data_IF_215473006558
#
_entry.id   IF_215473006558
#
_cell.length_a   1.000
_cell.length_b   1.000
_cell.length_c   1.000
_cell.angle_alpha   90.00
_cell.angle_beta   90.00
_cell.angle_gamma   90.00
#
_symmetry.space_group_name_H-M   'P 1'
#
loop_
_entity.id
_entity.type
_entity.pdbx_description
1 polymer ?
#
# COMPACT_ATOMS: atom_id res chain seq x y z
N UNK A 1 15.83 15.87 8.42
CA UNK A 1 15.20 15.33 9.06
C UNK A 1 14.54 16.08 10.07
N UNK A 2 14.74 17.26 11.01
CA UNK A 2 14.22 18.34 11.37
C UNK A 2 13.19 19.34 10.64
N UNK A 3 14.11 19.79 9.51
CA UNK A 3 13.18 20.26 8.88
C UNK A 3 12.07 19.62 8.19
N UNK A 4 12.05 18.31 7.95
CA UNK A 4 10.73 17.88 7.34
C UNK A 4 9.81 17.52 8.65
N UNK A 5 10.32 17.40 9.65
CA UNK A 5 9.21 16.96 10.90
C UNK A 5 8.67 18.37 11.24
N UNK A 6 9.42 19.56 11.26
CA UNK A 6 8.38 21.01 11.53
C UNK A 6 7.92 21.37 10.30
N UNK A 7 8.38 20.97 8.78
CA UNK A 7 7.12 21.11 7.64
C UNK A 7 5.61 20.16 7.93
N UNK A 8 5.70 19.07 8.07
CA UNK A 8 5.09 18.02 8.95
C UNK A 8 4.09 18.68 10.15
N UNK A 9 4.58 19.21 11.13
CA UNK A 9 3.85 20.12 11.91
C UNK A 9 3.08 21.20 11.85
N UNK A 10 3.34 21.55 10.61
CA UNK A 10 3.16 23.05 10.29
C UNK A 10 1.53 22.39 9.05
N UNK A 11 1.49 21.19 8.86
CA UNK A 11 -0.16 20.64 8.00
C UNK A 11 -0.81 20.42 9.40
N UNK A 12 -1.70 21.10 8.88
CA UNK A 12 -3.53 21.43 9.53
C UNK A 12 -4.31 20.92 9.25
N UNK A 13 -5.15 20.12 8.96
CA UNK A 13 -5.96 19.42 7.74
C UNK A 13 -7.07 20.37 7.98
N UNK A 14 -7.62 20.16 9.22
CA UNK A 14 -8.86 21.61 9.94
C UNK A 14 -8.63 22.76 9.67
N UNK A 15 -7.92 23.68 9.39
CA UNK A 15 -7.82 24.68 8.83
C UNK A 15 -7.15 25.01 7.19
N UNK A 16 -7.46 23.85 6.67
CA UNK A 16 -6.98 23.64 5.15
C UNK A 16 -5.80 23.35 4.60
N UNK A 17 -4.56 23.87 5.65
CA UNK A 17 -3.22 23.93 5.57
C UNK A 17 -2.23 22.27 5.13
N UNK A 18 -2.44 21.91 3.99
CA UNK A 18 -2.08 20.31 3.73
C UNK A 18 -1.25 20.43 2.88
N UNK A 19 -0.44 20.99 2.70
CA UNK A 19 0.89 21.21 1.58
C UNK A 19 1.79 22.22 2.52
N UNK A 20 3.18 21.54 2.60
CA UNK A 20 4.06 22.87 2.97
C UNK A 20 5.12 22.27 1.63
N UNK A 21 5.73 23.02 0.86
CA UNK A 21 7.22 23.35 0.20
C UNK A 21 7.71 23.96 0.94
N UNK A 22 9.20 23.67 1.45
CA UNK A 22 10.06 24.05 1.95
C UNK A 22 12.05 24.12 0.41
N UNK A 23 12.43 25.03 0.22
CA UNK A 23 13.42 25.37 -0.62
C UNK A 23 14.85 24.98 0.49
N UNK A 24 15.48 24.38 0.27
CA UNK A 24 17.15 24.61 0.91
C UNK A 24 18.40 25.14 0.10
N UNK A 25 18.22 26.61 -0.09
CA UNK A 25 19.23 26.83 -0.68
C UNK A 25 20.74 26.27 -0.63
N UNK A 26 21.35 25.78 -1.56
CA UNK A 26 22.59 25.50 -1.68
C UNK A 26 24.08 26.59 -2.00
N UNK A 27 23.55 27.45 -2.14
CA UNK A 27 24.44 28.80 -3.12
C UNK A 27 24.46 28.70 -4.34
N UNK A 28 24.38 29.64 -5.29
CA UNK A 28 24.66 29.97 -6.98
C UNK A 28 25.20 28.31 -7.39
N UNK A 29 25.96 27.99 -6.95
CA UNK A 29 27.12 27.08 -7.52
C UNK A 29 26.92 25.73 -7.73
N UNK A 30 25.94 25.10 -6.66
CA UNK A 30 25.11 24.04 -6.46
C UNK A 30 23.49 24.12 -6.53
N UNK A 31 23.05 22.78 -7.52
CA UNK A 31 21.57 22.47 -7.21
C UNK A 31 20.59 22.62 -5.47
N UNK A 32 20.09 23.40 -4.86
CA UNK A 32 19.39 23.53 -3.89
C UNK A 32 18.78 22.15 -3.75
N UNK A 33 17.36 22.00 -2.51
CA UNK A 33 16.95 20.96 -2.41
C UNK A 33 15.57 21.24 -2.04
N UNK A 34 14.61 20.51 -2.55
CA UNK A 34 13.24 20.95 -2.02
C UNK A 34 12.45 19.71 -1.65
N UNK A 35 12.07 20.22 -0.46
CA UNK A 35 11.11 19.36 0.47
C UNK A 35 9.75 19.52 0.14
N UNK A 36 9.02 18.61 -0.49
CA UNK A 36 7.28 18.71 -0.77
C UNK A 36 7.03 18.13 0.28
N UNK A 37 5.97 18.47 1.60
CA UNK A 37 5.37 17.89 2.64
C UNK A 37 4.08 17.92 2.19
N UNK A 38 2.96 16.75 1.97
CA UNK A 38 1.70 16.79 2.11
C UNK A 38 1.25 15.74 2.60
N UNK A 39 0.11 16.35 3.26
CA UNK A 39 -0.77 15.27 4.26
C UNK A 39 -1.51 14.29 3.42
N UNK A 40 -1.53 13.48 3.97
CA UNK A 40 -1.44 11.89 3.65
C UNK A 40 -3.50 11.84 2.58
N UNK A 41 -3.90 12.69 3.20
CA UNK A 41 -5.65 12.60 3.04
C UNK A 41 -5.45 13.29 1.41
N UNK A 42 -4.79 14.20 1.20
CA UNK A 42 -5.02 13.84 -0.20
C UNK A 42 -3.75 13.55 -1.33
N UNK A 43 -3.04 13.07 -0.98
CA UNK A 43 -2.56 12.43 -1.56
C UNK A 43 -1.81 10.82 -1.20
N UNK A 44 -1.32 9.83 -2.57
CA UNK A 44 -0.71 8.74 -2.06
C UNK A 44 0.35 8.22 -2.85
N UNK A 45 0.69 6.97 -3.23
CA UNK A 45 2.00 6.53 -4.23
C UNK A 45 1.87 6.70 -5.14
N UNK A 46 0.53 6.83 -5.75
CA UNK A 46 0.51 7.04 -6.90
C UNK A 46 0.46 8.43 -7.41
N UNK A 47 -0.21 9.53 -6.69
CA UNK A 47 -0.10 10.67 -6.64
C UNK A 47 1.07 11.50 -6.93
N UNK A 48 2.04 10.98 -6.07
CA UNK A 48 3.49 11.31 -6.25
C UNK A 48 3.94 10.99 -8.22
N UNK A 49 4.07 9.84 -8.35
CA UNK A 49 3.74 9.91 -10.17
C UNK A 49 3.34 10.78 -11.21
N UNK A 50 2.11 11.59 -10.82
CA UNK A 50 1.35 12.54 -11.33
C UNK A 50 2.34 13.94 -10.71
N UNK A 51 2.88 14.15 -9.65
CA UNK A 51 3.22 15.43 -9.03
C UNK A 51 4.08 16.04 -9.53
N UNK A 52 5.11 14.97 -9.25
CA UNK A 52 6.50 15.13 -9.70
C UNK A 52 7.29 15.49 -11.11
N UNK A 53 6.31 14.53 -12.02
CA UNK A 53 6.74 15.08 -13.15
C UNK A 53 5.60 16.02 -13.77
N UNK A 54 4.47 16.25 -13.34
CA UNK A 54 4.03 17.56 -13.15
C UNK A 54 4.54 18.94 -12.81
N UNK A 55 5.33 19.04 -11.92
CA UNK A 55 6.03 20.26 -11.32
C UNK A 55 7.02 20.01 -12.18
N UNK A 56 8.20 19.43 -12.50
CA UNK A 56 8.96 19.63 -13.27
C UNK A 56 8.50 19.97 -14.74
N UNK A 57 7.68 19.88 -15.23
CA UNK A 57 6.98 20.46 -16.34
C UNK A 57 7.19 21.82 -16.45
N UNK A 58 6.29 21.89 -15.56
CA UNK A 58 5.61 23.37 -15.12
C UNK A 58 6.85 24.67 -14.74
N UNK A 59 7.79 24.04 -13.95
CA UNK A 59 9.17 24.76 -14.18
C UNK A 59 10.21 24.90 -14.90
N UNK A 60 9.70 23.98 -15.79
CA UNK A 60 10.80 24.09 -16.94
C UNK A 60 10.39 25.22 -18.17
N UNK A 61 8.41 25.16 -18.10
CA UNK A 61 8.14 26.18 -19.08
C UNK A 61 8.48 27.54 -18.04
N UNK A 62 7.90 27.71 -17.14
CA UNK A 62 7.97 28.86 -16.21
C UNK A 62 10.11 30.07 -16.29
N UNK A 63 10.75 28.73 -16.86
CA UNK A 63 11.91 29.04 -16.47
C UNK A 63 11.89 29.25 -17.85
N UNK A 64 12.00 28.86 -18.64
CA UNK A 64 11.84 30.01 -20.77
C UNK A 64 10.66 31.04 -20.99
N UNK A 65 10.13 31.22 -19.53
CA UNK A 65 9.11 32.41 -19.82
C UNK A 65 7.62 32.22 -20.46
N UNK A 66 7.45 31.02 -20.19
CA UNK A 66 6.63 30.25 -20.71
C UNK A 66 5.22 30.21 -20.03
N UNK A 67 4.22 30.27 -19.97
CA UNK A 67 3.02 29.86 -18.70
C UNK A 67 2.84 28.31 -18.61
N UNK A 68 2.50 27.53 -17.13
CA UNK A 68 2.38 26.44 -17.48
C UNK A 68 0.79 26.12 -17.62
N UNK A 69 1.26 24.75 -18.32
CA UNK A 69 0.24 23.50 -19.23
C UNK A 69 0.66 22.52 -18.89
N UNK A 70 -0.29 21.96 -17.70
CA UNK A 70 -0.38 20.42 -17.90
C UNK A 70 -1.79 19.98 -18.34
N UNK A 71 -1.71 18.93 -18.82
CA UNK A 71 -2.34 17.74 -19.08
C UNK A 71 -3.32 17.30 -18.30
N UNK A 72 -4.74 17.41 -18.63
CA UNK A 72 -6.02 17.64 -18.15
C UNK A 72 -6.23 16.65 -17.20
N UNK A 73 -6.98 16.73 -16.01
CA UNK A 73 -7.56 15.81 -15.22
C UNK A 73 -8.77 15.44 -15.25
N UNK A 74 -9.18 13.79 -15.62
CA UNK A 74 -10.38 13.16 -16.06
C UNK A 74 -11.31 13.69 -14.85
N UNK A 75 -11.35 12.47 -13.93
CA UNK A 75 -12.17 12.74 -12.79
C UNK A 75 -11.90 12.88 -11.65
N UNK A 76 -12.59 13.90 -11.00
CA UNK A 76 -11.70 14.62 -9.69
C UNK A 76 -12.50 13.54 -8.46
N UNK A 77 -11.66 13.95 -7.61
CA UNK A 77 -11.64 13.15 -6.34
C UNK A 77 -13.06 13.20 -5.55
N UNK A 78 -13.56 14.25 -6.05
CA UNK A 78 -15.24 15.09 -5.27
C UNK A 78 -16.22 14.03 -5.97
N UNK A 79 -16.04 13.77 -7.61
CA UNK A 79 -16.65 12.91 -8.28
C UNK A 79 -16.68 11.49 -8.12
N UNK A 80 -15.08 11.02 -7.97
CA UNK A 80 -14.73 9.49 -7.10
C UNK A 80 -15.69 9.33 -6.21
N UNK A 81 -15.49 10.44 -4.92
CA UNK A 81 -16.16 10.19 -3.57
C UNK A 81 -17.40 10.18 -3.51
N UNK A 82 -17.99 11.08 -4.49
CA UNK A 82 -19.63 9.91 -4.69
C UNK A 82 -20.02 9.50 -5.06
N UNK A 83 -19.54 8.95 -5.93
CA UNK A 83 -19.69 7.94 -6.79
C UNK A 83 -19.46 6.36 -6.34
N UNK A 84 -18.79 6.45 -5.74
CA UNK A 84 -18.11 5.20 -4.47
C UNK A 84 -19.63 5.13 -3.35
N UNK A 85 -19.97 6.14 -3.09
CA UNK A 85 -21.48 5.90 -1.84
C UNK A 85 -22.14 5.12 -2.84
N UNK A 86 -22.30 5.93 -4.36
CA UNK A 86 -23.81 4.65 -5.31
C UNK A 86 -23.04 3.48 -5.18
N UNK A 87 -22.39 2.70 -5.78
CA UNK A 87 -21.70 1.88 -6.32
C UNK A 87 -21.35 1.38 -4.67
N UNK A 88 -21.24 1.43 -3.97
CA UNK A 88 -21.83 1.09 -2.34
C UNK A 88 -23.04 0.68 -2.05
N UNK A 89 -24.12 0.92 -2.62
CA UNK A 89 -25.29 0.41 -2.40
C UNK A 89 -25.80 -0.36 -3.49
N UNK A 90 -25.04 -0.92 -4.75
CA UNK A 90 -25.60 -1.49 -6.08
C UNK A 90 -25.46 -3.43 -5.14
N UNK A 91 -26.36 -4.06 -5.89
CA UNK A 91 -26.67 -5.36 -5.73
C UNK A 91 -25.10 -5.98 -5.95
N UNK A 92 -24.46 -5.91 -6.58
CA UNK A 92 -23.45 -6.94 -6.82
C UNK A 92 -21.94 -6.41 -5.53
N UNK A 93 -22.26 -5.57 -5.28
CA UNK A 93 -21.30 -5.56 -3.84
C UNK A 93 -21.93 -6.05 -2.23
N UNK A 94 -23.13 -6.09 -2.31
CA UNK A 94 -23.69 -6.66 -1.41
C UNK A 94 -23.33 -8.42 -1.02
N UNK A 95 -23.28 -8.87 -2.80
CA UNK A 95 -22.82 -10.04 -3.07
C UNK A 95 -21.82 -10.80 -2.43
N UNK A 96 -20.83 -9.90 -2.38
CA UNK A 96 -19.61 -10.29 -1.94
C UNK A 96 -19.43 -10.30 -0.31
N UNK A 97 -20.96 -9.49 0.76
CA UNK A 97 -21.05 -9.75 2.24
C UNK A 97 -20.40 -10.63 2.89
N UNK A 98 -20.32 -12.32 1.97
CA UNK A 98 -20.23 -13.23 2.70
C UNK A 98 -19.11 -13.67 2.48
N UNK A 99 -18.08 -13.18 1.26
CA UNK A 99 -16.62 -13.54 1.23
C UNK A 99 -16.27 -12.68 2.42
N UNK A 100 -16.32 -11.27 2.97
CA UNK A 100 -15.71 -10.07 3.57
C UNK A 100 -16.07 -10.95 5.02
N UNK A 101 -16.93 -11.71 5.13
CA UNK A 101 -17.74 -12.20 6.56
C UNK A 101 -16.44 -13.28 6.85
N UNK A 102 -16.30 -14.42 6.05
CA UNK A 102 -15.77 -15.64 6.20
C UNK A 102 -14.05 -14.93 5.97
N UNK A 103 -13.71 -14.12 5.58
CA UNK A 103 -12.34 -13.69 5.85
C UNK A 103 -12.16 -13.19 7.45
N UNK A 104 -13.11 -12.27 7.79
CA UNK A 104 -13.08 -11.57 9.06
C UNK A 104 -13.44 -13.11 10.62
N UNK A 105 -14.08 -13.83 9.85
CA UNK A 105 -14.05 -15.21 10.68
C UNK A 105 -13.45 -16.11 11.21
N UNK A 106 -13.23 -17.01 12.34
CA UNK A 106 -12.23 -17.80 12.84
C UNK A 106 -10.96 -17.00 13.51
N UNK A 107 -9.99 -17.65 13.85
CA UNK A 107 -9.42 -17.45 14.70
C UNK A 107 -8.24 -16.36 13.82
N UNK A 108 -7.76 -15.60 14.78
CA UNK A 108 -6.37 -14.86 14.65
C UNK A 108 -5.55 -14.60 16.10
N UNK A 109 -4.71 -15.41 16.25
CA UNK A 109 -3.87 -15.31 17.37
C UNK A 109 -3.21 -14.60 18.06
N UNK A 110 -3.06 -14.26 19.18
CA UNK A 110 -2.47 -12.61 19.73
C UNK A 110 -1.10 -12.82 19.01
N UNK A 111 -0.13 -11.74 18.93
CA UNK A 111 1.03 -11.89 18.23
C UNK A 111 1.90 -11.44 19.34
N UNK A 112 1.17 -10.29 20.29
CA UNK A 112 2.05 -9.66 21.65
C UNK A 112 1.83 -10.64 22.56
N UNK A 113 1.53 -9.69 24.11
CA UNK A 113 1.16 -10.45 25.55
C UNK A 113 -0.44 -10.06 25.60
N UNK A 114 -0.90 -9.21 24.59
CA UNK A 114 -2.20 -8.85 24.94
C UNK A 114 -2.49 -7.39 23.28
N UNK A 115 -3.63 -7.51 23.19
CA UNK A 115 -4.74 -6.78 21.76
C UNK A 115 -3.53 -5.28 21.92
N UNK A 116 -3.67 -4.43 20.95
CA UNK A 116 -3.17 -3.31 20.98
C UNK A 116 -4.27 -2.13 22.10
N UNK A 117 -3.86 -1.30 22.57
CA UNK A 117 -4.46 0.18 23.13
C UNK A 117 -4.24 1.41 22.70
N UNK A 118 -5.44 1.30 21.81
CA UNK A 118 -5.46 3.04 21.01
C UNK A 118 -5.61 4.41 21.96
N UNK A 119 -5.11 4.47 23.11
CA UNK A 119 -4.97 5.55 23.69
C UNK A 119 -3.12 5.19 24.13
N UNK A 120 -2.18 4.39 24.21
CA UNK A 120 -1.44 4.21 24.95
C UNK A 120 -0.34 3.27 23.57
N UNK A 121 -0.72 2.34 22.84
CA UNK A 121 -0.18 2.26 21.46
C UNK A 121 -0.07 2.87 20.50
N UNK A 122 0.78 4.05 20.39
CA UNK A 122 0.74 4.92 19.15
C UNK A 122 1.48 5.24 18.47
N UNK A 123 1.60 5.86 17.29
CA UNK A 123 2.53 5.26 16.40
C UNK A 123 3.96 5.95 16.31
N UNK A 124 4.19 7.29 17.19
CA UNK A 124 4.89 8.06 18.23
C UNK A 124 6.06 7.34 18.81
N UNK A 125 5.42 6.07 19.05
CA UNK A 125 5.95 5.19 20.59
C UNK A 125 6.42 3.72 19.54
N UNK A 126 6.39 3.75 18.33
CA UNK A 126 6.17 2.69 17.44
C UNK A 126 7.87 2.52 17.49
N UNK A 127 8.33 1.00 17.32
CA UNK A 127 9.56 0.73 17.21
C UNK A 127 9.70 -0.50 15.77
N UNK A 128 10.35 0.20 15.08
CA UNK A 128 10.88 -0.73 13.53
C UNK A 128 12.01 -1.44 13.42
N UNK A 129 11.67 -2.96 12.64
CA UNK A 129 12.85 -3.58 12.61
C UNK A 129 12.66 -3.63 10.53
N UNK A 130 14.07 -3.22 10.17
CA UNK A 130 14.32 -2.80 8.77
C UNK A 130 15.30 -3.93 8.38
N UNK A 131 14.99 -4.50 7.39
CA UNK A 131 15.94 -5.89 6.73
C UNK A 131 15.92 -5.69 5.19
N UNK A 132 17.84 -5.06 4.87
CA UNK A 132 17.56 -4.89 3.24
C UNK A 132 18.44 -6.55 2.80
N UNK A 133 17.96 -6.33 1.69
CA UNK A 133 18.43 -7.89 1.04
C UNK A 133 19.07 -7.26 -0.58
N UNK A 134 20.54 -8.11 -0.39
CA UNK A 134 21.68 -8.00 -1.32
C UNK A 134 21.07 -7.97 -2.96
N UNK A 135 21.58 -6.78 -3.88
CA UNK A 135 21.37 -6.88 -5.25
C UNK A 135 21.77 -8.60 -6.07
N UNK A 136 21.98 -9.41 -5.49
CA UNK A 136 22.15 -10.55 -5.81
C UNK A 136 20.85 -11.93 -5.85
N UNK A 137 20.55 -11.14 -4.55
CA UNK A 137 18.73 -12.11 -3.95
C UNK A 137 17.62 -11.07 -4.49
N UNK A 138 17.79 -9.70 -4.21
CA UNK A 138 16.48 -8.80 -5.06
C UNK A 138 16.38 -8.74 -6.62
N UNK A 139 17.59 -8.66 -7.23
CA UNK A 139 17.80 -9.10 -8.91
C UNK A 139 16.18 -10.07 -9.00
N UNK A 140 16.92 -11.59 -8.78
CA UNK A 140 16.28 -12.67 -9.09
C UNK A 140 14.72 -12.42 -8.45
N UNK A 141 14.49 -11.97 -7.49
CA UNK A 141 13.53 -12.55 -6.95
C UNK A 141 12.28 -11.16 -8.02
N UNK A 142 12.93 -10.17 -7.79
CA UNK A 142 12.45 -8.89 -9.15
C UNK A 142 11.58 -9.40 -10.58
N UNK A 143 12.41 -10.29 -11.39
CA UNK A 143 12.45 -11.10 -12.09
C UNK A 143 12.38 -12.27 -12.19
N UNK A 144 13.21 -13.13 -12.38
CA UNK A 144 13.09 -14.63 -12.38
C UNK A 144 12.12 -15.37 -11.90
N UNK A 145 12.54 -15.05 -10.30
CA UNK A 145 11.21 -16.14 -9.69
C UNK A 145 9.61 -15.56 -10.10
N UNK A 146 9.22 -14.62 -10.11
CA UNK A 146 7.99 -14.45 -10.35
C UNK A 146 7.63 -14.83 -11.64
N UNK A 147 8.47 -14.61 -12.72
CA UNK A 147 8.55 -15.45 -13.96
C UNK A 147 8.57 -16.82 -14.27
N UNK A 148 9.27 -17.67 -13.94
CA UNK A 148 9.03 -18.92 -13.90
C UNK A 148 8.34 -19.82 -12.39
N UNK A 149 7.40 -19.02 -11.88
CA UNK A 149 6.40 -19.50 -10.75
C UNK A 149 5.21 -18.42 -11.46
N UNK A 150 5.28 -17.82 -12.74
CA UNK A 150 3.78 -17.43 -13.31
C UNK A 150 2.96 -16.66 -12.62
N UNK A 151 4.00 -15.78 -11.71
CA UNK A 151 3.21 -14.83 -10.46
C UNK A 151 4.03 -13.69 -10.81
N UNK A 152 3.01 -13.00 -9.64
CA UNK A 152 3.54 -11.19 -9.59
C UNK A 152 4.19 -11.24 -8.37
N UNK A 153 5.29 -10.24 -8.31
CA UNK A 153 6.04 -10.31 -6.91
C UNK A 153 5.48 -9.88 -5.90
N UNK A 154 4.32 -9.72 -6.04
CA UNK A 154 3.13 -9.30 -5.02
C UNK A 154 2.86 -10.65 -4.13
N UNK A 155 2.55 -11.62 -4.74
CA UNK A 155 2.32 -12.59 -4.79
C UNK A 155 3.05 -13.57 -3.91
N UNK A 156 4.63 -13.56 -4.08
CA UNK A 156 5.84 -14.38 -3.88
C UNK A 156 6.20 -13.43 -2.57
N UNK A 157 5.69 -12.52 -2.71
CA UNK A 157 5.92 -11.59 -1.14
C UNK A 157 4.85 -11.86 -0.31
N UNK A 158 3.54 -12.03 -0.68
CA UNK A 158 2.88 -12.39 0.21
C UNK A 158 2.34 -14.02 0.90
N UNK A 159 2.96 -14.77 -0.02
CA UNK A 159 3.07 -16.21 0.13
C UNK A 159 4.11 -16.55 1.08
N UNK A 160 5.39 -15.95 1.01
CA UNK A 160 6.53 -16.11 1.97
C UNK A 160 5.93 -15.22 3.24
N UNK A 161 5.74 -14.35 2.95
CA UNK A 161 4.83 -13.64 4.45
C UNK A 161 4.09 -14.68 5.06
N UNK A 162 3.23 -15.15 4.89
CA UNK A 162 2.16 -16.11 5.20
C UNK A 162 2.67 -16.83 6.10
N UNK A 163 3.71 -17.79 5.14
CA UNK A 163 4.63 -19.02 5.43
C UNK A 163 5.17 -18.35 6.75
N UNK A 164 5.95 -17.06 7.00
CA UNK A 164 6.32 -16.79 8.44
C UNK A 164 6.14 -16.29 9.15
N UNK A 165 4.95 -15.98 9.06
CA UNK A 165 3.94 -15.57 10.39
C UNK A 165 3.51 -17.39 10.56
N UNK A 166 3.12 -17.93 9.95
CA UNK A 166 2.26 -19.74 10.19
C UNK A 166 4.10 -20.16 10.93
N UNK A 167 4.58 -20.29 10.46
CA UNK A 167 6.29 -20.75 10.97
C UNK A 167 6.34 -20.25 12.18
N UNK A 168 6.17 -18.73 12.48
CA UNK A 168 6.32 -18.19 13.70
C UNK A 168 5.34 -18.39 14.69
N UNK A 169 3.84 -18.88 14.25
CA UNK A 169 2.84 -19.39 14.94
C UNK A 169 3.21 -20.40 15.40
N UNK A 170 3.01 -21.37 14.55
CA UNK A 170 3.67 -23.08 14.84
C UNK A 170 4.63 -23.45 16.18
N UNK A 171 6.14 -22.52 15.62
CA UNK A 171 6.95 -22.67 17.08
C UNK A 171 6.23 -22.30 18.23
N UNK A 172 4.89 -21.29 18.15
CA UNK A 172 4.35 -20.82 19.77
C UNK A 172 3.23 -21.49 19.95
N UNK A 173 2.45 -21.82 19.35
CA UNK A 173 0.92 -21.95 19.49
C UNK A 173 0.43 -23.24 18.50
N UNK A 174 1.35 -25.03 18.68
CA UNK A 174 1.49 -25.32 17.84
C UNK A 174 0.14 -26.15 17.11
N UNK A 175 -1.20 -26.22 17.82
CA UNK A 175 -2.20 -26.45 17.69
C UNK A 175 -3.25 -25.40 16.85
N UNK A 176 -2.88 -24.36 16.47
CA UNK A 176 -3.44 -23.15 15.67
C UNK A 176 -2.68 -23.72 14.41
N UNK A 177 -4.01 -23.31 13.53
CA UNK A 177 -4.08 -23.92 11.79
C UNK A 177 -3.05 -22.81 11.23
N UNK A 178 -2.54 -23.23 10.03
CA UNK A 178 -1.80 -22.08 9.37
C UNK A 178 -2.12 -20.82 8.49
N UNK A 179 -3.13 -21.03 8.55
CA UNK A 179 -3.97 -19.79 8.19
C UNK A 179 -3.91 -17.74 9.15
N UNK A 180 -3.26 -17.14 8.16
CA UNK A 180 -2.81 -15.72 8.68
C UNK A 180 -4.08 -14.99 7.92
N UNK A 181 -4.76 -13.80 8.98
CA UNK A 181 -5.41 -12.83 8.79
C UNK A 181 -4.64 -11.52 8.40
N UNK A 182 -4.43 -11.16 7.34
CA UNK A 182 -3.79 -9.98 7.10
C UNK A 182 -4.67 -8.67 6.70
N UNK A 183 -4.61 -7.47 6.91
CA UNK A 183 -4.79 -6.27 5.94
C UNK A 183 -3.75 -5.97 4.87
N UNK A 184 -4.38 -6.07 3.71
CA UNK A 184 -3.49 -5.39 2.84
C UNK A 184 -4.13 -4.35 1.92
N UNK A 185 -2.92 -3.26 1.87
CA UNK A 185 -3.43 -2.13 0.88
C UNK A 185 -3.59 -2.60 -1.05
N UNK A 186 -4.30 -1.76 -1.60
CA UNK A 186 -4.02 -1.56 -2.58
C UNK A 186 -4.09 0.02 -3.46
N UNK A 187 -3.68 0.21 -4.40
CA UNK A 187 -3.98 1.30 -4.89
C UNK A 187 -5.20 1.87 -5.02
N UNK A 188 -6.68 1.47 -5.01
CA UNK A 188 -8.44 1.89 -4.80
C UNK A 188 -8.38 2.73 -6.18
N UNK A 189 -7.79 2.21 -7.48
CA UNK A 189 -8.00 3.28 -8.84
C UNK A 189 -8.93 2.15 -9.40
N UNK A 190 -9.51 1.11 -8.94
CA UNK A 190 -10.09 -0.17 -9.65
C UNK A 190 -11.40 0.07 -10.47
N UNK A 191 -11.48 0.18 -11.89
CA UNK A 191 -12.94 0.27 -12.82
C UNK A 191 -13.86 -0.29 -12.55
N UNK A 192 -14.47 0.54 -11.29
CA UNK A 192 -15.70 0.01 -10.53
C UNK A 192 -16.68 1.13 -10.33
N UNK A 193 -16.48 2.48 -11.19
CA UNK A 193 -17.21 3.58 -11.40
C UNK A 193 -17.24 3.90 -12.98
N UNK A 194 -18.24 3.26 -14.00
CA UNK A 194 -18.49 3.91 -14.88
C UNK A 194 -18.13 5.32 -15.82
N UNK A 195 -17.04 4.95 -16.66
CA UNK A 195 -16.66 6.47 -17.20
C UNK A 195 -15.34 7.10 -16.07
N UNK A 196 -15.51 6.83 -15.49
CA UNK A 196 -14.42 7.11 -14.21
C UNK A 196 -12.57 7.02 -14.99
N UNK A 197 -11.98 8.44 -15.52
CA UNK A 197 -10.62 8.70 -15.41
C UNK A 197 -9.63 8.95 -14.39
N UNK A 198 -9.27 7.82 -13.03
CA UNK A 198 -8.41 8.20 -12.49
C UNK A 198 -6.16 8.52 -12.73
N UNK A 199 -6.51 8.24 -13.97
CA UNK A 199 -4.64 8.17 -14.50
C UNK A 199 -4.31 9.49 -14.08
N UNK A 200 -4.83 10.53 -14.28
CA UNK A 200 -4.21 12.46 -13.77
C UNK A 200 -5.08 12.63 -12.52
N UNK A 201 -4.91 11.95 -11.33
CA UNK A 201 -6.46 12.63 -10.33
C UNK A 201 -5.19 12.54 -9.00
N UNK A 202 -4.98 13.63 -8.30
CA UNK A 202 -4.30 13.70 -7.23
C UNK A 202 -5.34 13.56 -5.88
N UNK A 203 -5.15 12.44 -4.87
CA UNK A 203 -5.79 12.56 -3.78
C UNK A 203 -5.46 10.96 -2.81
N UNK A 204 -6.22 10.54 -2.10
CA UNK A 204 -5.60 9.26 -1.15
C UNK A 204 -6.71 8.31 -1.86
N UNK A 205 -6.45 7.52 -2.31
CA UNK A 205 -7.06 6.20 -3.03
C UNK A 205 -7.16 5.18 -2.52
N UNK A 206 -5.92 4.73 -1.97
CA UNK A 206 -5.81 3.11 -1.22
C UNK A 206 -6.84 3.05 -0.65
N UNK A 207 -7.12 1.37 -1.09
CA UNK A 207 -7.93 0.73 -0.77
C UNK A 207 -7.32 0.03 0.42
N UNK A 208 -7.77 -0.48 1.49
CA UNK A 208 -7.40 -1.18 2.53
C UNK A 208 -8.48 -2.64 2.71
N UNK A 209 -7.94 -3.55 2.67
CA UNK A 209 -9.27 -5.03 2.55
C UNK A 209 -8.49 -6.26 3.90
N UNK A 210 -9.19 -6.91 4.37
CA UNK A 210 -8.78 -7.68 4.82
C UNK A 210 -8.62 -9.12 3.85
N UNK A 211 -7.87 -9.90 3.81
CA UNK A 211 -7.44 -11.25 3.18
C UNK A 211 -7.41 -12.13 4.34
N UNK A 212 -7.88 -13.57 4.33
CA UNK A 212 -7.53 -14.49 5.36
C UNK A 212 -6.73 -16.05 4.12
N UNK A 213 -5.71 -15.98 4.30
CA UNK A 213 -4.37 -16.43 3.78
C UNK A 213 -4.29 -17.50 4.49
N UNK A 214 -4.60 -19.56 3.14
CA UNK A 214 -3.96 -20.48 3.88
C UNK A 214 -2.95 -20.87 3.34
N UNK A 215 -2.24 -21.08 3.59
CA UNK A 215 -0.91 -21.52 2.60
C UNK A 215 -0.88 -22.89 2.57
N UNK A 216 -2.09 -23.57 2.99
CA UNK A 216 -1.76 -25.20 2.85
C UNK A 216 -1.18 -25.82 3.90
N UNK A 217 -1.38 -27.24 3.51
CA UNK A 217 -0.30 -28.04 4.08
C UNK A 217 1.33 -27.77 4.27
N UNK A 218 2.04 -27.18 5.39
CA UNK A 218 3.83 -27.11 4.88
C UNK A 218 4.50 -28.42 5.72
N UNK A 219 5.08 -29.23 4.98
CA UNK A 219 6.87 -29.95 5.35
C UNK A 219 7.39 -28.76 5.23
N UNK A 220 7.85 -28.42 6.36
CA UNK A 220 8.85 -27.61 6.83
C UNK A 220 10.11 -28.01 6.22
N UNK A 221 10.67 -29.48 5.82
CA UNK A 221 11.58 -29.69 5.47
C UNK A 221 11.66 -29.90 4.47
N UNK A 222 10.88 -30.26 3.46
CA UNK A 222 10.56 -30.09 1.79
C UNK A 222 10.75 -28.65 1.86
N UNK A 223 9.91 -27.49 2.72
CA UNK A 223 10.10 -25.89 2.17
C UNK A 223 11.23 -25.33 2.27
N UNK A 224 12.08 -25.70 3.50
CA UNK A 224 13.35 -24.98 4.16
C UNK A 224 14.44 -25.82 2.69
N UNK A 225 14.23 -26.99 2.23
CA UNK A 225 14.66 -27.53 0.88
C UNK A 225 14.56 -26.78 -0.20
N UNK A 226 13.74 -25.93 -0.49
CA UNK A 226 13.36 -25.29 -1.64
C UNK A 226 12.66 -26.58 -2.50
N UNK A 227 11.71 -27.62 -2.08
CA UNK A 227 10.72 -28.47 -2.40
C UNK A 227 9.34 -27.89 -2.97
N UNK A 228 8.56 -28.56 -3.48
CA UNK A 228 7.05 -28.87 -3.76
C UNK A 228 6.72 -27.96 -2.65
N UNK A 229 6.41 -28.07 -1.43
CA UNK A 229 5.75 -27.08 -0.65
C UNK A 229 6.00 -25.77 -0.61
N UNK A 230 7.01 -25.02 -1.44
CA UNK A 230 7.09 -23.70 -1.50
C UNK A 230 6.01 -23.15 -2.97
N UNK A 231 6.16 -24.23 -3.88
CA UNK A 231 5.14 -23.96 -5.29
C UNK A 231 3.64 -23.89 -4.40
N UNK A 232 3.52 -25.10 -3.72
CA UNK A 232 2.12 -25.32 -3.57
C UNK A 232 1.67 -24.30 -2.71
N UNK A 233 2.39 -23.45 -1.76
CA UNK A 233 2.13 -22.81 -0.75
C UNK A 233 2.09 -20.98 -1.66
N UNK A 234 2.77 -21.25 -2.48
CA UNK A 234 2.54 -20.02 -3.54
C UNK A 234 1.68 -20.04 -4.22
N UNK A 235 0.83 -21.19 -5.05
CA UNK A 235 -0.04 -21.40 -5.75
C UNK A 235 -1.61 -21.43 -4.71
N UNK A 236 -1.38 -21.76 -3.57
CA UNK A 236 -2.49 -21.87 -2.96
C UNK A 236 -3.23 -20.62 -2.48
N UNK A 237 -2.29 -19.58 -1.92
CA UNK A 237 -2.05 -18.00 -1.54
C UNK A 237 -2.47 -16.98 -2.78
N UNK A 238 -2.05 -17.60 -4.30
CA UNK A 238 -2.00 -16.68 -5.56
C UNK A 238 -4.00 -17.16 -5.79
N UNK A 239 -4.35 -18.41 -5.60
CA UNK A 239 -5.68 -18.63 -5.92
C UNK A 239 -6.80 -17.72 -5.35
N UNK A 240 -6.70 -17.76 -3.24
CA UNK A 240 -7.54 -16.62 -2.70
C UNK A 240 -6.89 -15.57 -2.82
N UNK A 241 -5.87 -15.30 -3.81
CA UNK A 241 -6.17 -13.77 -4.04
C UNK A 241 -6.88 -13.38 -5.14
N UNK A 242 -6.75 -14.55 -6.30
CA UNK A 242 -7.84 -14.63 -7.68
C UNK A 242 -9.09 -14.67 -7.16
N UNK A 243 -9.72 -15.05 -6.49
CA UNK A 243 -11.04 -14.89 -6.04
C UNK A 243 -11.22 -13.63 -5.31
N UNK A 244 -10.71 -12.58 -5.59
CA UNK A 244 -11.11 -11.28 -5.25
C UNK A 244 -11.41 -10.29 -6.10
N UNK A 245 -12.86 -10.04 -6.16
CA UNK A 245 -13.50 -9.25 -6.84
C UNK A 245 -12.84 -7.10 -6.64
N UNK A 246 -12.63 -6.68 -7.92
CA UNK A 246 -11.77 -5.56 -8.22
C UNK A 246 -11.20 -5.43 -7.09
N UNK A 247 -10.03 -6.24 -7.24
CA UNK A 247 -8.87 -6.10 -5.95
C UNK A 247 -9.17 -5.51 -4.64
N UNK A 248 -10.45 -5.82 -4.38
CA UNK A 248 -11.05 -6.17 -2.91
C UNK A 248 -11.55 -4.89 -2.45
N UNK A 249 -11.45 -3.66 -3.35
CA UNK A 249 -11.95 -2.34 -2.93
C UNK A 249 -13.23 -2.41 -2.56
N UNK A 250 -14.35 -3.39 -3.05
CA UNK A 250 -15.82 -3.58 -2.41
C UNK A 250 -15.27 -3.57 -0.95
N UNK A 251 -14.69 -4.49 -0.17
CA UNK A 251 -14.79 -3.72 1.18
C UNK A 251 -15.08 -2.93 1.85
N UNK A 252 -14.38 -1.91 1.44
CA UNK A 252 -14.17 -0.48 1.99
C UNK A 252 -15.39 0.44 1.43
N UNK A 253 -16.04 0.00 0.47
CA UNK A 253 -17.15 0.15 0.29
C UNK A 253 -18.16 -0.01 1.16
N UNK A 254 -18.50 -1.91 1.94
CA UNK A 254 -19.42 -2.50 2.70
C UNK A 254 -19.46 -1.85 4.01
N UNK A 255 -17.38 -1.91 4.78
CA UNK A 255 -17.59 -1.55 5.99
C UNK A 255 -17.52 0.17 5.96
N UNK A 256 -17.84 0.59 5.37
CA UNK A 256 -17.44 2.16 5.69
C UNK A 256 -19.01 3.35 5.34
N UNK A 257 -19.50 3.15 3.39
CA UNK A 257 -20.41 3.48 3.25
C UNK A 257 -21.61 3.13 2.90
N UNK A 258 -21.70 1.79 3.00
CA UNK A 258 -23.27 1.15 2.69
C UNK A 258 -23.79 1.02 4.34
N UNK A 259 -24.79 1.90 4.60
CA UNK A 259 -25.56 1.97 5.45
C UNK A 259 -26.14 0.44 6.51
N UNK A 260 -26.51 -0.77 5.18
CA UNK A 260 -26.92 -2.06 5.08
C UNK A 260 -25.74 -2.64 6.16
N UNK A 261 -24.29 -2.71 5.69
CA UNK A 261 -23.21 -3.24 6.09
C UNK A 261 -22.66 -2.94 7.06
N UNK A 262 -22.01 -1.39 7.07
CA UNK A 262 -21.31 -1.28 7.60
C UNK A 262 -21.36 -1.32 9.66
N UNK A 263 -22.11 -1.53 9.83
CA UNK A 263 -22.48 -1.90 11.32
C UNK A 263 -22.31 -3.00 11.83
N UNK A 264 -22.19 -4.65 10.68
CA UNK A 264 -21.90 -5.68 10.80
C UNK A 264 -20.76 -5.69 10.50
N UNK A 265 -20.10 -5.24 9.50
CA UNK A 265 -18.53 -5.64 9.35
C UNK A 265 -17.59 -4.51 10.74
N UNK A 266 -18.21 -3.25 11.40
CA UNK A 266 -17.43 -3.00 12.41
C UNK A 266 -17.99 -3.53 13.43
N UNK A 267 -18.64 -4.72 13.84
CA UNK A 267 -18.60 -5.77 14.68
C UNK A 267 -17.92 -7.02 14.98
N UNK A 268 -16.94 -7.03 13.51
CA UNK A 268 -16.18 -8.29 13.09
C UNK A 268 -14.87 -7.69 13.53
N UNK A 269 -14.07 -8.32 14.12
CA UNK A 269 -12.42 -7.89 14.09
C UNK A 269 -11.72 -7.28 13.32
N UNK A 270 -11.20 -6.58 13.78
CA UNK A 270 -9.43 -6.32 12.72
C UNK A 270 -8.57 -7.04 12.68
N UNK A 271 -8.16 -7.61 11.40
CA UNK A 271 -6.51 -7.75 11.49
C UNK A 271 -5.63 -7.31 12.23
N UNK A 272 -4.33 -7.91 12.83
CA UNK A 272 -3.29 -7.64 13.62
C UNK A 272 -1.93 -7.38 12.41
N UNK A 273 -2.17 -7.79 11.69
CA UNK A 273 -1.10 -7.86 9.99
C UNK A 273 -1.69 -6.71 8.96
N UNK A 274 -0.68 -6.04 9.05
CA UNK A 274 -1.10 -5.41 7.45
C UNK A 274 0.34 -5.55 6.70
N UNK A 275 0.08 -6.01 5.07
CA UNK A 275 0.68 -5.73 3.97
C UNK A 275 0.47 -4.85 3.22
N UNK A 276 1.62 -4.16 2.55
CA UNK A 276 1.78 -3.26 1.60
C UNK A 276 3.02 -3.39 0.25
N UNK A 277 2.69 -3.31 -0.78
CA UNK A 277 4.03 -3.45 -1.70
C UNK A 277 3.91 -2.58 -2.37
N UNK A 278 5.42 -1.24 -1.94
CA UNK A 278 5.05 0.16 -2.68
C UNK A 278 5.51 0.02 -4.27
N UNK A 279 6.34 -0.94 -4.74
CA UNK A 279 6.71 -1.42 -6.11
C UNK A 279 8.24 -1.02 -6.11
N UNK A 280 8.54 -0.60 -6.81
CA UNK A 280 9.97 -0.26 -7.03
C UNK A 280 9.67 1.22 -7.41
N UNK A 281 11.14 2.34 -6.76
CA UNK A 281 10.81 2.98 -6.98
C UNK A 281 12.59 3.70 -7.53
N UNK A 282 12.76 4.31 -8.49
CA UNK A 282 13.74 4.99 -9.06
C UNK A 282 14.93 5.38 -8.04
N UNK A 283 15.34 4.44 -7.29
CA UNK A 283 16.80 5.45 -6.87
C UNK A 283 17.02 5.97 -7.50
N UNK A 284 17.43 7.57 -7.22
CA UNK A 284 18.90 7.98 -8.15
C UNK A 284 20.04 7.46 -8.36
N UNK A 285 20.73 6.64 -9.31
CA UNK A 285 21.86 6.30 -9.24
C UNK A 285 23.24 6.56 -8.47
N UNK A 286 23.89 5.76 -7.48
CA UNK A 286 24.99 6.68 -6.99
C UNK A 286 25.42 7.04 -8.01
N UNK A 287 25.70 6.62 -9.78
CA UNK A 287 26.63 7.46 -10.94
C UNK A 287 25.83 7.83 -11.43
N UNK A 288 25.27 8.11 -11.14
CA UNK A 288 23.96 9.51 -11.89
C UNK A 288 24.79 10.55 -11.37
N UNK A 289 25.07 11.53 -12.17
CA UNK A 289 25.03 12.89 -11.74
C UNK A 289 23.53 13.15 -11.53
N UNK A 290 23.03 13.84 -10.51
CA UNK A 290 22.23 14.22 -9.85
C UNK A 290 21.24 14.98 -11.36
N UNK A 291 20.59 14.62 -11.68
CA UNK A 291 19.36 15.32 -12.23
C UNK A 291 17.98 16.29 -11.71
N UNK A 292 18.14 17.49 -12.20
CA UNK A 292 17.11 18.24 -11.69
C UNK A 292 15.64 17.15 -11.17
N UNK A 293 14.80 17.33 -10.49
CA UNK A 293 13.74 16.93 -9.90
C UNK A 293 14.21 15.03 -9.58
N UNK A 294 15.13 14.59 -9.30
CA UNK A 294 15.81 13.61 -9.01
C UNK A 294 15.60 13.89 -7.54
N UNK A 295 15.73 12.03 -6.46
CA UNK A 295 15.45 12.18 -5.04
C UNK A 295 17.16 12.84 -4.64
N UNK A 296 17.40 13.26 -3.27
CA UNK A 296 18.74 13.19 -2.88
C UNK A 296 19.15 11.62 -2.83
N UNK A 297 20.36 11.88 -2.73
CA UNK A 297 21.34 10.23 -2.79
C UNK A 297 21.35 9.97 -1.12
N UNK A 298 20.80 8.85 -1.11
CA UNK A 298 20.43 7.54 0.40
C UNK A 298 19.34 8.49 0.83
N UNK A 299 18.02 8.96 0.24
CA UNK A 299 16.82 9.14 0.39
C UNK A 299 16.12 7.90 -0.47
N UNK A 300 15.68 7.04 0.09
CA UNK A 300 14.84 5.89 -0.44
C UNK A 300 13.92 5.61 0.27
N UNK A 301 13.02 5.86 0.11
CA UNK A 301 11.29 5.61 0.58
C UNK A 301 11.10 5.71 2.16
#
# INVERSE_FOLDING_TARGET
>A
VEHGQAASRRLTPESGTLAQVVWFDAGPDRPGLLLFAVHHLVVDGVSWRILLPDLASAWSRVAAGDEPELEPVGTSLRTWATRLVEEASDARRLEELPLWRAALTGPDPQLGARPLDKGRDVFGTARTLTLTLPPEVTGPLLTDVPAALHAQIKDVLLAAYTVAVASWRARRQPTQGNAVLVEMEGHGREPVVEGADLGRTVGWFTSSYPVRLNPGQLDWNDFWGGGRTVESALDAVRAQLAELPDGGIGYGMLRYLNERTRSELAALRTPQLGFNYLGRFAAGGTDAKAQDWSPPPGMAG
#
